data_IF_848284304831
#
_entry.id   IF_848284304831
#
_cell.length_a   1.000
_cell.length_b   1.000
_cell.length_c   1.000
_cell.angle_alpha   90.00
_cell.angle_beta   90.00
_cell.angle_gamma   90.00
#
_symmetry.space_group_name_H-M   'P 1'
#
loop_
_entity.id
_entity.type
_entity.pdbx_description
1 polymer ?
#
# COMPACT_ATOMS: atom_id res chain seq x y z
N UNK A 1 -19.75 -16.61 45.87
CA UNK A 1 -19.47 -16.42 44.23
C UNK A 1 -19.50 -17.87 44.01
N UNK A 2 -20.25 -18.01 43.08
CA UNK A 2 -20.38 -19.25 41.77
C UNK A 2 -19.49 -19.21 40.85
N UNK A 3 -18.19 -19.52 41.06
CA UNK A 3 -17.00 -19.90 40.20
C UNK A 3 -17.37 -21.06 39.05
N UNK A 4 -18.17 -21.09 38.14
CA UNK A 4 -18.66 -22.72 37.60
C UNK A 4 -17.64 -23.23 36.60
N UNK A 5 -16.43 -22.38 36.43
CA UNK A 5 -15.17 -23.01 35.96
C UNK A 5 -13.56 -23.01 36.79
N UNK A 6 -13.04 -24.01 36.71
CA UNK A 6 -11.80 -23.93 37.64
C UNK A 6 -10.96 -23.39 37.03
N UNK A 7 -10.82 -22.48 35.66
CA UNK A 7 -10.06 -21.23 35.46
C UNK A 7 -10.88 -19.54 35.00
N UNK A 8 -10.15 -18.66 35.66
CA UNK A 8 -10.64 -17.36 35.59
C UNK A 8 -10.59 -17.35 34.38
N UNK A 9 -11.72 -16.10 33.72
CA UNK A 9 -12.00 -16.23 32.08
C UNK A 9 -10.76 -15.26 31.62
N UNK A 10 -10.37 -14.19 32.48
CA UNK A 10 -9.11 -13.51 32.63
C UNK A 10 -8.07 -14.33 32.05
N UNK A 11 -7.86 -15.11 32.31
CA UNK A 11 -6.80 -16.39 32.35
C UNK A 11 -6.92 -16.54 30.27
N UNK A 12 -7.59 -16.91 30.45
CA UNK A 12 -8.02 -17.00 28.51
C UNK A 12 -7.99 -15.48 27.72
N UNK A 13 -8.08 -14.68 28.30
CA UNK A 13 -7.94 -13.02 27.70
C UNK A 13 -6.19 -12.53 27.35
N UNK A 14 -5.76 -13.44 28.83
CA UNK A 14 -4.14 -13.17 29.28
C UNK A 14 -3.56 -13.43 28.04
N UNK A 15 -3.67 -14.92 28.25
CA UNK A 15 -2.70 -16.18 27.09
C UNK A 15 -3.16 -15.61 26.07
N UNK A 16 -4.59 -15.52 25.55
CA UNK A 16 -4.60 -15.14 23.66
C UNK A 16 -3.92 -14.01 23.04
N UNK A 17 -4.43 -12.80 24.13
CA UNK A 17 -3.84 -11.63 24.18
C UNK A 17 -3.01 -11.10 24.56
N UNK A 18 -2.44 -11.16 25.13
CA UNK A 18 -1.05 -11.11 26.48
C UNK A 18 0.19 -11.81 25.92
N UNK A 19 0.11 -13.11 25.41
CA UNK A 19 1.25 -13.59 24.94
C UNK A 19 1.75 -13.15 23.89
N UNK A 20 0.81 -12.48 22.75
CA UNK A 20 1.48 -12.09 21.59
C UNK A 20 1.90 -10.87 21.81
N UNK A 21 1.97 -9.96 22.43
CA UNK A 21 2.31 -8.54 22.95
C UNK A 21 3.46 -8.78 23.56
N UNK A 22 3.47 -9.66 25.05
CA UNK A 22 5.10 -9.72 25.49
C UNK A 22 6.18 -10.33 24.00
N UNK A 23 5.59 -11.28 23.28
CA UNK A 23 6.61 -12.16 22.20
C UNK A 23 7.18 -10.90 21.28
N UNK A 24 6.36 -10.09 21.02
CA UNK A 24 6.93 -9.06 20.00
C UNK A 24 7.15 -7.78 20.52
N UNK A 25 7.10 -7.91 22.51
CA UNK A 25 7.86 -6.66 22.46
C UNK A 25 9.21 -7.48 22.74
N UNK A 26 9.32 -8.60 22.97
CA UNK A 26 10.58 -8.97 23.50
C UNK A 26 12.06 -9.01 22.12
N UNK A 27 11.14 -9.66 21.03
CA UNK A 27 11.77 -9.60 19.37
C UNK A 27 11.86 -7.79 18.82
N UNK A 28 11.12 -7.12 19.42
CA UNK A 28 11.21 -5.37 19.11
C UNK A 28 12.77 -5.17 19.94
N UNK A 29 12.80 -5.57 21.55
CA UNK A 29 13.76 -5.51 22.41
C UNK A 29 14.89 -5.80 21.72
N UNK A 30 15.15 -6.91 21.39
CA UNK A 30 16.14 -8.01 21.23
C UNK A 30 16.62 -7.61 19.62
N UNK A 31 15.94 -7.41 18.78
CA UNK A 31 16.00 -6.67 16.94
C UNK A 31 16.37 -5.45 16.72
N UNK A 32 15.72 -4.38 17.37
CA UNK A 32 15.99 -3.01 16.96
C UNK A 32 16.42 -2.25 18.31
N UNK A 33 16.75 -2.88 19.47
CA UNK A 33 16.62 -2.06 20.67
C UNK A 33 15.48 -0.98 21.08
N UNK A 34 15.08 -0.66 20.49
CA UNK A 34 13.40 0.32 20.58
C UNK A 34 13.10 -0.49 21.76
N UNK A 35 12.51 0.45 22.57
CA UNK A 35 11.63 0.98 23.55
C UNK A 35 10.40 0.88 23.08
N UNK A 36 9.26 0.30 22.22
CA UNK A 36 8.63 1.05 22.06
C UNK A 36 7.47 0.67 23.32
N UNK A 37 6.46 1.21 22.47
CA UNK A 37 4.88 0.85 23.57
C UNK A 37 4.58 -0.37 24.03
N UNK A 38 5.03 -1.52 23.35
CA UNK A 38 4.59 -2.76 23.79
C UNK A 38 5.42 -3.39 25.15
N UNK A 39 6.26 -2.32 25.36
CA UNK A 39 7.54 -3.21 26.00
C UNK A 39 6.85 -2.62 27.61
N UNK A 40 6.39 -1.32 27.53
CA UNK A 40 5.81 -0.80 28.79
C UNK A 40 4.28 -1.67 29.10
N UNK A 41 3.90 -1.48 27.88
CA UNK A 41 2.70 -2.29 28.48
C UNK A 41 3.03 -4.08 28.64
N UNK A 42 3.67 -4.48 28.05
CA UNK A 42 4.08 -6.28 28.70
C UNK A 42 4.59 -6.23 30.39
N UNK A 43 5.30 -5.09 30.40
CA UNK A 43 5.85 -4.88 31.77
C UNK A 43 4.69 -4.57 33.01
N UNK A 44 3.73 -3.84 32.49
CA UNK A 44 2.37 -3.53 33.28
C UNK A 44 1.61 -4.48 33.62
N UNK A 45 1.53 -5.75 32.13
CA UNK A 45 1.01 -6.95 32.01
C UNK A 45 1.09 -7.59 33.07
N UNK A 46 2.63 -8.18 33.34
CA UNK A 46 3.04 -8.65 33.94
C UNK A 46 3.06 -8.50 35.26
N UNK A 47 3.23 -7.06 35.86
CA UNK A 47 2.74 -6.57 37.44
C UNK A 47 1.94 -6.65 37.83
N UNK A 48 1.00 -6.82 36.58
CA UNK A 48 -0.79 -6.97 37.00
C UNK A 48 -1.23 -8.64 37.80
N UNK A 49 -0.56 -9.30 36.72
CA UNK A 49 -0.73 -10.47 37.67
C UNK A 49 -0.06 -11.11 38.35
N UNK A 50 1.58 -10.20 38.54
CA UNK A 50 2.32 -11.04 39.78
C UNK A 50 1.40 -10.31 41.49
N UNK A 51 0.92 -8.88 40.90
CA UNK A 51 0.13 -8.53 42.25
C UNK A 51 -1.48 -9.29 42.10
N UNK A 52 -1.85 -10.14 41.33
CA UNK A 52 -2.92 -11.08 41.19
C UNK A 52 -4.42 -10.42 40.69
N UNK A 53 -4.16 -9.35 40.26
CA UNK A 53 -5.20 -8.07 39.13
C UNK A 53 -5.47 -8.87 37.87
N UNK A 54 -5.70 -9.87 37.90
CA UNK A 54 -6.23 -11.02 36.71
C UNK A 54 -6.88 -10.62 35.90
N UNK A 55 -7.91 -9.93 36.28
CA UNK A 55 -9.09 -9.21 35.23
C UNK A 55 -8.22 -7.84 34.61
N UNK A 56 -7.82 -6.77 35.22
CA UNK A 56 -7.19 -5.98 34.96
C UNK A 56 -5.95 -6.23 33.62
N UNK A 57 -5.39 -7.02 34.19
CA UNK A 57 -4.23 -7.76 32.91
C UNK A 57 -4.85 -8.21 31.79
N UNK A 58 -6.53 -9.04 31.89
CA UNK A 58 -7.07 -9.59 30.90
C UNK A 58 -7.62 -8.40 30.01
N UNK A 59 -8.30 -7.48 30.43
CA UNK A 59 -8.66 -6.28 29.79
C UNK A 59 -7.80 -5.48 29.38
N UNK A 60 -6.75 -5.10 29.96
CA UNK A 60 -5.50 -4.38 28.90
C UNK A 60 -4.74 -4.92 28.04
N UNK A 61 -4.86 -6.31 28.19
CA UNK A 61 -4.64 -7.17 27.16
C UNK A 61 -5.50 -6.86 25.98
N UNK A 62 -6.78 -7.25 25.88
CA UNK A 62 -7.61 -6.84 24.89
C UNK A 62 -7.92 -5.66 24.47
N UNK A 63 -7.84 -4.47 25.22
CA UNK A 63 -7.80 -3.53 24.55
C UNK A 63 -6.28 -2.83 23.35
N UNK A 64 -5.59 -3.42 23.96
CA UNK A 64 -4.11 -3.55 23.03
C UNK A 64 -4.38 -4.35 21.68
N UNK A 65 -4.85 -6.06 21.92
CA UNK A 65 -5.05 -6.85 20.95
C UNK A 65 -6.29 -5.75 19.73
N UNK A 66 -7.26 -5.51 20.04
CA UNK A 66 -8.12 -4.68 19.46
C UNK A 66 -7.42 -3.41 18.55
N UNK A 67 -6.30 -2.82 19.43
CA UNK A 67 -5.97 -1.69 18.68
C UNK A 67 -4.88 -2.01 17.55
N UNK A 68 -4.29 -2.88 18.10
CA UNK A 68 -3.15 -3.76 17.18
C UNK A 68 -3.85 -4.23 15.16
N UNK A 69 -5.54 -4.67 15.71
CA UNK A 69 -5.58 -5.43 14.94
C UNK A 69 -6.43 -3.95 13.72
N UNK A 70 -6.79 -2.99 14.46
CA UNK A 70 -7.21 -2.09 13.97
C UNK A 70 -6.66 -1.21 13.00
N UNK A 71 -5.21 -1.06 13.53
CA UNK A 71 -4.05 -0.87 13.10
C UNK A 71 -3.38 -1.84 11.18
N UNK A 72 -3.62 -2.68 11.97
CA UNK A 72 -3.18 -3.62 10.82
C UNK A 72 -4.35 -3.61 10.05
N UNK A 73 -5.70 -3.57 10.12
CA UNK A 73 -6.69 -3.49 9.16
C UNK A 73 -6.49 -1.54 8.00
N UNK A 74 -6.03 -0.79 9.07
CA UNK A 74 -6.25 0.51 8.65
C UNK A 74 -5.23 0.51 7.66
N UNK A 75 -3.87 -0.03 7.97
CA UNK A 75 -2.56 -0.18 7.16
C UNK A 75 -2.64 -1.26 5.88
N UNK A 76 -3.46 -2.33 5.93
CA UNK A 76 -4.32 -3.23 5.08
C UNK A 76 -4.47 -2.33 3.83
N UNK A 77 -5.83 -1.81 4.15
CA UNK A 77 -6.81 -1.23 3.29
C UNK A 77 -6.02 0.03 2.28
N UNK A 78 -5.08 0.97 3.34
CA UNK A 78 -3.93 1.76 2.08
C UNK A 78 -3.18 0.94 1.33
N UNK A 79 -2.32 0.06 1.86
CA UNK A 79 -1.71 -0.95 0.89
C UNK A 79 -2.51 -1.56 -0.15
N UNK A 80 -3.59 -1.96 -0.11
CA UNK A 80 -4.65 -2.42 -0.94
C UNK A 80 -4.59 -1.35 -1.89
N UNK A 81 -4.68 0.02 -1.71
CA UNK A 81 -5.30 1.04 -2.60
C UNK A 81 -3.95 1.22 -3.72
N UNK A 82 -2.53 0.93 -3.26
CA UNK A 82 -1.26 0.89 -4.37
C UNK A 82 -1.19 -0.16 -4.75
N UNK A 83 -2.01 -0.97 -4.12
CA UNK A 83 -1.40 -2.71 -5.04
C UNK A 83 -2.53 -2.53 -6.51
N UNK A 84 -3.74 -2.04 -6.50
CA UNK A 84 -4.85 -1.67 -7.32
C UNK A 84 -4.26 -0.85 -8.50
N UNK A 85 -3.08 0.25 -8.06
CA UNK A 85 -3.00 1.04 -8.85
C UNK A 85 -1.55 0.15 -9.89
N UNK A 86 -0.39 -0.36 -9.38
CA UNK A 86 0.01 -1.75 -9.71
C UNK A 86 -0.18 -2.46 -10.81
N UNK A 87 -1.77 -2.79 -10.42
CA UNK A 87 -2.44 -4.11 -11.42
C UNK A 87 -2.51 -3.01 -12.47
N UNK A 88 -3.19 -1.96 -12.78
CA UNK A 88 -3.70 -1.39 -13.45
C UNK A 88 -2.47 -0.77 -14.33
N UNK A 89 -0.73 -1.18 -14.29
CA UNK A 89 -0.43 -1.04 -15.00
C UNK A 89 0.29 -2.26 -16.43
N UNK A 90 -0.53 -2.04 -17.47
CA UNK A 90 -0.07 -3.26 -18.72
C UNK A 90 1.38 -4.19 -18.19
N UNK A 91 1.02 -5.23 -18.06
CA UNK A 91 2.40 -6.34 -18.33
C UNK A 91 3.08 -6.31 -19.34
N UNK A 92 2.28 -6.36 -20.79
CA UNK A 92 2.63 -6.16 -22.19
C UNK A 92 2.17 -5.52 -23.06
N UNK A 93 2.71 -5.02 -23.98
CA UNK A 93 2.36 -4.43 -25.34
C UNK A 93 2.19 -5.30 -26.53
N UNK A 94 1.16 -4.39 -27.29
CA UNK A 94 0.95 -5.04 -28.97
C UNK A 94 1.74 -3.59 -29.52
N UNK A 95 3.26 -4.24 -30.12
CA UNK A 95 3.91 -3.73 -30.80
C UNK A 95 3.76 -4.28 -32.64
N UNK A 96 3.48 -2.87 -33.54
CA UNK A 96 3.17 -3.07 -34.86
C UNK A 96 4.74 -2.60 -35.21
N UNK A 97 4.95 -3.71 -36.48
CA UNK A 97 6.47 -3.80 -37.03
C UNK A 97 5.80 -4.13 -38.45
N UNK A 98 5.84 -3.04 -39.52
CA UNK A 98 5.17 -3.32 -40.76
C UNK A 98 3.69 -4.01 -40.76
N UNK A 99 3.61 -4.95 -41.14
CA UNK A 99 2.49 -5.89 -41.16
C UNK A 99 2.35 -6.89 -40.30
N UNK A 100 3.33 -7.01 -39.06
CA UNK A 100 3.35 -8.12 -38.22
C UNK A 100 3.00 -7.20 -36.95
N UNK A 101 2.16 -7.96 -36.16
CA UNK A 101 1.89 -7.30 -34.68
C UNK A 101 2.67 -8.80 -33.93
N UNK A 102 3.14 -8.39 -32.74
CA UNK A 102 3.83 -8.99 -31.69
C UNK A 102 3.84 -8.71 -30.33
N UNK A 103 3.48 -9.51 -29.37
CA UNK A 103 3.12 -9.00 -28.30
C UNK A 103 4.37 -9.28 -27.30
N UNK A 104 4.92 -8.26 -26.61
CA UNK A 104 6.31 -7.78 -26.09
C UNK A 104 6.10 -7.30 -24.45
N UNK A 105 6.70 -8.13 -23.42
CA UNK A 105 6.53 -7.34 -22.23
C UNK A 105 6.89 -5.65 -22.66
N UNK A 106 5.74 -4.66 -21.66
CA UNK A 106 5.94 -3.78 -21.32
C UNK A 106 6.96 -2.63 -20.95
N UNK A 107 7.71 -3.31 -20.31
CA UNK A 107 9.15 -2.83 -20.19
C UNK A 107 9.81 -3.13 -21.06
N UNK A 108 10.16 -3.82 -22.72
CA UNK A 108 11.02 -3.68 -23.87
C UNK A 108 10.41 -2.72 -24.51
N UNK A 109 9.33 -2.60 -24.28
CA UNK A 109 8.65 -1.02 -25.50
C UNK A 109 9.92 -0.28 -25.13
N UNK A 110 10.66 0.57 -26.68
CA UNK A 110 10.92 2.13 -26.71
C UNK A 110 10.48 2.97 -26.99
N UNK A 111 10.62 4.34 -26.95
CA UNK A 111 10.77 5.13 -27.75
C UNK A 111 10.61 5.15 -29.27
N UNK A 112 9.47 5.65 -29.45
CA UNK A 112 9.46 5.45 -31.08
C UNK A 112 8.27 3.91 -32.01
N UNK A 113 8.47 2.83 -30.50
CA UNK A 113 7.72 2.13 -31.10
C UNK A 113 6.70 2.14 -31.26
N UNK A 114 6.00 1.48 -32.31
CA UNK A 114 4.65 1.88 -32.93
C UNK A 114 3.62 0.73 -31.98
N UNK A 115 2.44 0.88 -31.08
CA UNK A 115 2.06 0.46 -30.64
C UNK A 115 0.20 0.38 -30.73
N UNK A 116 -0.45 -0.64 -30.56
CA UNK A 116 -1.53 -0.92 -31.46
C UNK A 116 -2.17 -1.51 -29.91
N UNK A 117 -3.78 -0.54 -29.17
CA UNK A 117 -4.02 -0.72 -28.46
C UNK A 117 -5.83 -1.06 -28.87
N UNK A 118 -6.25 -2.08 -28.49
CA UNK A 118 -7.32 -2.42 -28.80
C UNK A 118 -8.80 -2.19 -27.64
N UNK A 119 -9.78 -2.05 -27.96
CA UNK A 119 -10.79 -1.75 -27.28
C UNK A 119 -11.51 -2.56 -25.85
N UNK A 120 -11.04 -2.31 -24.73
CA UNK A 120 -10.68 -2.51 -23.28
C UNK A 120 -9.52 -2.67 -22.97
N UNK A 121 -8.63 -2.32 -23.87
CA UNK A 121 -6.65 -2.47 -23.60
C UNK A 121 -6.59 -1.41 -23.05
N UNK A 122 -5.81 -1.52 -21.83
CA UNK A 122 -5.35 -0.21 -20.92
C UNK A 122 -4.03 -0.07 -21.78
N UNK A 123 -3.21 1.38 -22.43
CA UNK A 123 -2.88 1.93 -23.28
C UNK A 123 -1.22 1.62 -21.94
N UNK A 124 -0.35 0.99 -22.83
CA UNK A 124 0.63 0.51 -21.71
C UNK A 124 1.71 1.55 -21.35
N UNK A 125 2.09 2.18 -22.60
CA UNK A 125 2.92 3.73 -22.41
C UNK A 125 2.21 5.01 -22.40
N UNK A 126 3.48 5.80 -22.37
CA UNK A 126 2.63 7.09 -22.91
C UNK A 126 3.19 7.00 -24.48
N UNK A 127 2.48 7.99 -25.48
CA UNK A 127 2.16 7.89 -27.00
C UNK A 127 1.32 9.22 -27.44
N UNK A 128 1.54 8.97 -28.83
CA UNK A 128 1.10 10.45 -29.70
C UNK A 128 0.28 9.17 -29.96
N UNK A 129 -1.30 9.40 -30.87
CA UNK A 129 -1.43 8.79 -31.76
C UNK A 129 -1.73 8.80 -33.06
N UNK A 130 -1.90 8.25 -34.05
CA UNK A 130 -0.65 8.29 -35.04
C UNK A 130 -1.61 7.56 -36.44
N UNK A 131 -2.52 6.84 -35.72
CA UNK A 131 -3.72 6.38 -36.66
C UNK A 131 -5.06 5.98 -35.68
N UNK A 132 -6.45 6.39 -36.55
CA UNK A 132 -7.54 5.98 -35.56
C UNK A 132 -7.85 7.07 -34.80
N UNK A 133 -9.22 6.72 -34.00
CA UNK A 133 -9.71 7.67 -33.25
C UNK A 133 -10.21 6.26 -32.32
N UNK A 134 -10.21 7.33 -30.60
CA UNK A 134 -10.96 6.67 -30.02
C UNK A 134 -11.19 7.34 -28.99
N UNK A 135 -12.03 6.92 -27.82
CA UNK A 135 -12.80 7.11 -26.32
C UNK A 135 -12.04 6.48 -25.32
N UNK A 136 -11.42 7.28 -23.93
CA UNK A 136 -10.32 7.04 -23.29
C UNK A 136 -11.37 7.27 -22.09
N UNK A 137 -11.30 6.22 -20.75
CA UNK A 137 -11.35 6.47 -19.92
C UNK A 137 -10.33 6.78 -19.15
N UNK A 138 -10.62 8.18 -18.22
CA UNK A 138 -9.44 8.48 -17.26
C UNK A 138 -9.60 8.70 -16.52
N UNK A 139 -10.62 7.67 -16.00
CA UNK A 139 -10.94 8.15 -14.29
C UNK A 139 -9.99 7.64 -13.33
N UNK A 140 -8.82 6.56 -13.73
CA UNK A 140 -7.77 6.02 -12.87
C UNK A 140 -6.79 7.19 -12.68
N UNK A 141 -6.84 8.44 -13.83
CA UNK A 141 -5.87 9.13 -13.82
C UNK A 141 -6.18 10.66 -13.39
N UNK A 142 -7.63 11.05 -13.25
CA UNK A 142 -8.13 12.51 -13.04
C UNK A 142 -9.39 12.05 -12.05
N UNK A 143 -9.84 10.94 -11.90
CA UNK A 143 -10.88 10.61 -11.29
C UNK A 143 -11.99 10.77 -11.93
N UNK A 144 -12.32 11.25 -13.02
CA UNK A 144 -13.56 11.45 -14.19
C UNK A 144 -13.74 10.52 -15.12
N UNK A 145 -14.98 10.20 -14.47
CA UNK A 145 -15.47 8.76 -15.85
C UNK A 145 -16.13 9.10 -17.07
N UNK A 146 -16.46 10.42 -17.30
CA UNK A 146 -16.60 10.37 -18.69
C UNK A 146 -15.37 10.38 -19.62
N UNK A 147 -15.75 9.55 -20.39
CA UNK A 147 -15.11 9.42 -21.83
C UNK A 147 -14.91 10.23 -22.25
N UNK A 148 -13.43 10.64 -22.81
CA UNK A 148 -12.46 11.75 -23.68
C UNK A 148 -12.39 11.03 -24.95
N UNK A 149 -12.90 11.81 -25.85
CA UNK A 149 -12.17 11.36 -27.45
C UNK A 149 -11.25 11.86 -27.79
N UNK A 150 -10.15 11.47 -28.22
CA UNK A 150 -8.82 11.65 -28.93
C UNK A 150 -8.90 11.10 -30.52
N UNK A 151 -8.16 11.56 -31.14
CA UNK A 151 -8.03 11.42 -32.48
C UNK A 151 -6.75 11.48 -32.50
N UNK A 152 -6.37 11.22 -34.28
CA UNK A 152 -4.48 11.51 -34.48
C UNK A 152 -3.42 12.92 -34.08
N UNK A 153 -2.54 12.81 -33.68
CA UNK A 153 -1.96 13.97 -33.12
C UNK A 153 -2.32 14.15 -31.70
N UNK A 154 -3.29 13.60 -30.82
CA UNK A 154 -3.68 13.47 -29.54
C UNK A 154 -2.82 12.59 -28.84
N UNK A 155 -2.27 13.58 -27.41
CA UNK A 155 -1.32 12.52 -26.14
C UNK A 155 -2.54 11.79 -25.74
N UNK A 156 -1.83 10.75 -25.46
CA UNK A 156 -2.20 9.15 -24.38
C UNK A 156 -1.58 9.11 -23.21
N UNK A 157 -2.18 8.79 -22.02
CA UNK A 157 -1.30 8.87 -21.02
C UNK A 157 -1.53 6.90 -20.71
N UNK A 158 -0.35 6.34 -20.82
CA UNK A 158 -0.78 4.88 -19.95
C UNK A 158 -1.20 4.79 -18.65
N UNK A 159 -1.93 4.15 -18.54
CA UNK A 159 -3.00 3.72 -17.31
C UNK A 159 -4.43 3.96 -17.79
N UNK A 160 -4.76 4.98 -19.16
CA UNK A 160 -6.31 4.80 -19.86
C UNK A 160 -6.08 3.96 -20.19
N UNK A 161 -7.52 3.55 -19.75
CA UNK A 161 -8.75 2.19 -20.64
C UNK A 161 -9.29 2.95 -22.11
N UNK A 162 -8.41 2.61 -22.82
CA UNK A 162 -9.43 2.24 -24.36
C UNK A 162 -10.53 2.07 -24.36
N UNK A 163 -11.98 2.46 -25.17
CA UNK A 163 -13.13 2.27 -24.62
C UNK A 163 -13.78 1.89 -25.86
N UNK A 164 -13.07 2.38 -27.27
CA UNK A 164 -13.85 2.38 -28.53
C UNK A 164 -12.89 2.49 -29.53
N UNK A 165 -13.06 1.57 -30.75
CA UNK A 165 -12.25 1.20 -31.78
C UNK A 165 -10.60 1.22 -31.38
N UNK A 166 -9.69 0.70 -32.53
CA UNK A 166 -8.93 0.46 -32.15
C UNK A 166 -7.84 1.35 -32.75
N UNK A 167 -6.66 1.67 -32.37
CA UNK A 167 -6.16 2.53 -32.88
C UNK A 167 -4.23 2.66 -32.87
N UNK A 168 -3.56 3.24 -33.36
CA UNK A 168 -2.03 3.12 -33.57
C UNK A 168 -1.26 4.42 -32.68
N UNK A 169 -0.64 3.78 -31.78
CA UNK A 169 0.47 5.10 -31.04
C UNK A 169 1.89 5.09 -31.31
N UNK A 170 2.19 5.99 -31.61
CA UNK A 170 3.69 5.91 -31.12
C UNK A 170 4.38 6.60 -29.87
N UNK A 171 5.08 5.47 -28.72
CA UNK A 171 5.42 5.87 -27.90
C UNK A 171 6.40 6.78 -27.39
N UNK A 172 6.10 7.55 -26.24
CA UNK A 172 6.95 9.02 -26.54
C UNK A 172 7.44 8.85 -25.28
N UNK A 173 7.28 8.38 -23.99
CA UNK A 173 7.26 7.98 -22.52
C UNK A 173 7.40 6.24 -21.96
N UNK A 174 8.09 5.40 -21.56
CA UNK A 174 8.38 4.68 -21.87
C UNK A 174 8.98 4.15 -20.20
N UNK A 175 8.78 2.77 -19.48
CA UNK A 175 9.40 2.71 -18.22
C UNK A 175 8.66 3.66 -17.12
N UNK A 176 10.02 3.53 -16.26
CA UNK A 176 9.61 4.60 -15.33
C UNK A 176 9.55 6.29 -15.10
N UNK A 177 9.30 6.60 -16.49
CA UNK A 177 9.01 8.20 -17.15
C UNK A 177 7.53 7.86 -17.50
N UNK A 178 7.10 6.79 -17.90
CA UNK A 178 5.62 6.75 -17.86
C UNK A 178 4.54 7.86 -17.22
N UNK A 179 3.48 7.65 -17.23
CA UNK A 179 2.31 8.78 -16.69
C UNK A 179 2.11 7.87 -15.45
N UNK A 180 1.36 6.50 -15.66
CA UNK A 180 1.69 5.40 -14.70
C UNK A 180 2.50 5.61 -13.52
N UNK A 181 3.98 4.96 -14.36
CA UNK A 181 4.81 4.95 -13.26
C UNK A 181 5.34 6.41 -12.12
N UNK A 182 5.11 7.32 -12.85
CA UNK A 182 5.46 8.70 -12.01
C UNK A 182 4.26 8.62 -11.22
N UNK A 183 2.92 8.49 -11.32
CA UNK A 183 1.96 8.40 -10.05
C UNK A 183 2.17 7.64 -9.47
N UNK A 184 1.97 6.25 -8.96
CA UNK A 184 2.79 5.12 -8.51
C UNK A 184 4.07 5.24 -7.80
N UNK A 185 5.36 6.18 -8.24
CA UNK A 185 5.92 6.75 -7.41
C UNK A 185 5.71 7.55 -6.08
N UNK A 186 5.08 8.58 -6.99
CA UNK A 186 4.24 9.66 -5.87
C UNK A 186 3.51 9.33 -4.89
N UNK A 187 2.38 8.37 -5.04
CA UNK A 187 1.85 7.95 -4.15
C UNK A 187 2.55 6.82 -3.51
N UNK A 188 3.71 6.39 -3.64
CA UNK A 188 4.51 5.42 -2.92
C UNK A 188 5.41 6.15 -2.02
N UNK A 189 5.80 7.15 -2.86
CA UNK A 189 6.84 8.84 -1.74
C UNK A 189 6.33 9.30 -0.76
N UNK A 190 4.81 9.28 -0.83
CA UNK A 190 3.84 10.00 0.02
C UNK A 190 3.63 8.79 1.32
N UNK A 191 2.98 7.56 1.06
CA UNK A 191 3.54 7.03 2.33
C UNK A 191 4.80 6.79 3.04
N UNK A 192 5.98 6.72 2.46
CA UNK A 192 6.91 6.45 2.86
C UNK A 192 7.57 7.84 4.15
N UNK A 193 6.80 9.01 3.57
CA UNK A 193 6.96 10.36 4.20
C UNK A 193 6.42 10.04 5.47
N UNK A 194 4.90 9.36 4.93
CA UNK A 194 4.08 9.31 6.53
C UNK A 194 4.78 8.87 7.55
N UNK A 195 5.38 7.45 7.36
CA UNK A 195 6.02 6.40 8.14
C UNK A 195 7.56 7.41 8.76
N UNK A 196 8.24 8.35 8.41
CA UNK A 196 9.06 9.10 8.30
C UNK A 196 8.82 10.18 9.36
N UNK A 197 7.60 10.55 9.51
CA UNK A 197 6.89 11.26 10.38
C UNK A 197 6.61 10.67 11.61
N UNK A 198 5.85 9.58 11.80
CA UNK A 198 5.74 8.74 13.38
C UNK A 198 7.13 8.56 13.57
N UNK A 199 8.34 8.30 12.90
CA UNK A 199 9.73 7.71 13.55
C UNK A 199 10.03 9.03 13.83
N UNK A 200 9.72 10.04 13.38
CA UNK A 200 10.42 11.00 14.22
C UNK A 200 10.01 11.73 15.15
N UNK A 201 8.46 11.83 15.10
CA UNK A 201 7.55 11.69 16.60
C UNK A 201 7.66 10.88 17.42
N UNK A 202 8.05 9.73 17.39
CA UNK A 202 8.46 8.05 18.69
C UNK A 202 9.91 8.94 18.66
N UNK A 203 10.84 9.25 17.81
CA UNK A 203 12.15 9.76 18.44
C UNK A 203 12.18 10.85 19.83
N UNK A 204 11.45 11.76 18.66
CA UNK A 204 11.69 13.03 19.88
C UNK A 204 10.28 12.89 21.13
N UNK A 205 9.40 11.76 21.05
CA UNK A 205 8.78 11.44 23.16
C UNK A 205 10.03 11.13 23.78
N UNK A 206 11.09 10.27 22.75
CA UNK A 206 12.36 9.74 23.19
C UNK A 206 13.29 10.36 23.74
N UNK A 207 13.91 11.30 23.46
CA UNK A 207 14.77 11.96 23.75
C UNK A 207 14.56 12.82 24.47
N UNK A 208 13.23 13.71 24.73
CA UNK A 208 12.70 14.35 25.87
C UNK A 208 12.76 13.64 27.22
N UNK A 209 12.97 12.72 27.81
CA UNK A 209 13.18 11.69 28.50
C UNK A 209 14.66 11.68 28.92
N UNK A 210 15.76 11.79 28.43
CA UNK A 210 16.99 11.96 28.60
C UNK A 210 17.40 13.16 29.38
N UNK A 211 16.49 14.42 28.61
CA UNK A 211 17.53 15.60 29.16
C UNK A 211 16.85 15.80 30.54
N UNK A 212 15.82 15.15 31.35
CA UNK A 212 14.77 15.54 32.36
C UNK A 212 15.95 14.85 33.58
N UNK A 213 16.70 13.79 33.43
CA UNK A 213 17.65 12.98 34.29
C UNK A 213 19.42 13.70 34.13
N UNK A 214 19.84 14.71 34.34
CA UNK A 214 20.78 15.51 34.98
C UNK A 214 20.64 16.99 35.62
#
# INVERSE_FOLDING_TARGET
GLHPFPFDAAWITIVLCGLPIILEAIIGLVTDFDIKADVLVSLALVASVIIGEDFAAGEVAFIMQIGALLEDLTVAKARAGIEKLVRLTPQTARVVRGQAESIIPAEQVAVGDTLRVLPGETVPVDGIIRMGQTSFNQAVMTGESLPVDKTVGDEVASGTVNQFGAFDMEATRVGEDSSIQRMVRLVRSADAGKAKIVRMADRWATDRKSTRLN
#
